data_IF_507519571804
#
_entry.id   IF_507519571804
#
_cell.length_a   1.000
_cell.length_b   1.000
_cell.length_c   1.000
_cell.angle_alpha   90.00
_cell.angle_beta   90.00
_cell.angle_gamma   90.00
#
_symmetry.space_group_name_H-M   'P 1'
#
loop_
_entity.id
_entity.type
_entity.pdbx_description
1 polymer ?
#
# COMPACT_ATOMS: atom_id res chain seq x y z
N UNK A 1 -15.70 24.27 16.98
CA UNK A 1 -16.28 22.90 17.48
C UNK A 1 -14.98 22.58 16.62
N UNK A 2 -14.54 21.92 17.53
CA UNK A 2 -12.62 21.56 16.68
C UNK A 2 -12.96 19.74 16.65
N UNK A 3 -12.66 19.54 16.00
CA UNK A 3 -12.87 17.74 15.66
C UNK A 3 -11.97 17.54 15.25
N UNK A 4 -10.86 16.94 16.32
CA UNK A 4 -9.52 16.25 16.53
C UNK A 4 -9.61 14.90 15.20
N UNK A 5 -8.41 15.10 14.59
CA UNK A 5 -8.81 13.99 13.85
C UNK A 5 -7.91 12.76 14.18
N UNK A 6 -8.15 11.57 14.80
CA UNK A 6 -7.48 10.82 15.27
C UNK A 6 -6.69 9.35 14.34
N UNK A 7 -5.18 9.74 14.16
CA UNK A 7 -4.90 8.63 13.57
C UNK A 7 -4.42 7.39 14.40
N UNK A 8 -5.35 6.06 14.32
CA UNK A 8 -4.92 4.77 14.75
C UNK A 8 -3.66 3.82 14.24
N UNK A 9 -2.56 3.94 15.06
CA UNK A 9 -1.36 2.99 14.94
C UNK A 9 -1.58 1.92 15.59
N UNK A 10 -2.45 0.50 14.96
CA UNK A 10 -2.91 -0.35 15.81
C UNK A 10 -4.24 -0.92 15.18
N UNK A 11 -4.42 -2.22 15.53
CA UNK A 11 -6.05 -2.76 15.20
C UNK A 11 -6.67 -2.41 16.96
N UNK A 12 -8.15 -2.17 16.55
CA UNK A 12 -8.95 -1.74 17.10
C UNK A 12 -9.21 -2.58 18.21
N UNK A 13 -8.84 -2.28 20.14
CA UNK A 13 -9.46 -3.49 21.04
C UNK A 13 -10.04 -2.38 21.97
N UNK A 14 -11.37 -2.94 21.88
CA UNK A 14 -12.69 -2.22 22.71
C UNK A 14 -12.47 -1.85 24.09
N UNK A 15 -11.84 -3.28 24.27
CA UNK A 15 -11.84 -3.18 25.80
C UNK A 15 -10.88 -1.99 26.64
N UNK A 16 -9.65 -1.22 25.73
CA UNK A 16 -9.07 -0.72 26.46
C UNK A 16 -9.49 0.77 26.05
N UNK A 17 -10.39 1.06 25.48
CA UNK A 17 -11.04 2.38 24.55
C UNK A 17 -11.71 2.83 25.89
N UNK A 18 -11.81 4.30 26.34
CA UNK A 18 -12.61 4.89 26.83
C UNK A 18 -13.00 6.34 26.33
N UNK A 19 -14.16 6.76 26.13
CA UNK A 19 -14.45 8.30 25.28
C UNK A 19 -13.74 9.26 26.13
N UNK A 20 -13.16 10.30 25.58
CA UNK A 20 -12.61 11.58 26.54
C UNK A 20 -13.73 12.00 27.29
N UNK A 21 -13.15 12.40 28.87
CA UNK A 21 -14.51 12.63 30.10
C UNK A 21 -14.62 11.32 30.22
N UNK A 22 -14.69 10.13 30.05
CA UNK A 22 -15.10 8.97 30.83
C UNK A 22 -13.64 8.40 32.09
N UNK A 23 -13.87 8.00 33.19
CA UNK A 23 -13.10 7.29 33.94
C UNK A 23 -13.19 5.94 33.15
N UNK A 24 -11.96 5.32 33.24
CA UNK A 24 -11.48 3.58 33.19
C UNK A 24 -11.81 2.92 34.19
N UNK A 25 -12.56 1.80 34.09
CA UNK A 25 -13.65 1.08 35.08
C UNK A 25 -12.80 0.53 35.85
N UNK A 26 -11.37 0.27 35.38
CA UNK A 26 -10.15 -0.28 36.19
C UNK A 26 -8.70 0.62 36.36
N UNK A 27 -9.00 0.96 37.74
CA UNK A 27 -7.74 1.81 38.02
C UNK A 27 -6.26 1.04 38.02
N UNK A 28 -6.11 0.70 37.09
CA UNK A 28 -4.37 0.33 37.15
C UNK A 28 -3.48 1.81 37.64
N UNK A 29 -2.62 2.18 38.85
CA UNK A 29 -2.36 3.44 38.64
C UNK A 29 -0.91 2.94 37.77
N UNK A 30 -0.13 3.98 37.34
CA UNK A 30 0.70 4.17 36.80
C UNK A 30 1.64 4.56 37.36
N UNK A 31 2.95 3.52 37.58
CA UNK A 31 4.14 3.92 38.45
C UNK A 31 4.81 4.76 38.54
N UNK A 32 4.93 5.43 37.01
CA UNK A 32 5.73 6.63 36.81
C UNK A 32 5.47 7.61 37.61
N UNK A 33 4.90 7.90 38.26
CA UNK A 33 4.59 8.92 39.20
C UNK A 33 4.28 10.72 38.42
N UNK A 34 4.08 10.35 36.99
CA UNK A 34 3.19 11.50 36.29
C UNK A 34 1.90 11.72 36.32
N UNK A 35 1.52 12.76 37.09
CA UNK A 35 -0.36 12.89 37.55
C UNK A 35 -0.54 14.42 37.05
N UNK A 36 0.37 14.52 35.93
CA UNK A 36 -0.29 16.42 35.20
C UNK A 36 -0.14 15.86 33.91
N UNK A 37 -1.34 17.15 33.73
CA UNK A 37 -0.59 16.86 31.99
C UNK A 37 -0.08 17.81 31.14
N UNK A 38 0.73 18.74 32.40
CA UNK A 38 1.87 19.58 31.43
C UNK A 38 2.79 18.78 31.25
N UNK A 39 4.11 18.61 30.89
CA UNK A 39 5.76 18.11 30.73
C UNK A 39 6.19 18.81 32.30
N UNK A 40 6.70 18.03 32.86
CA UNK A 40 7.18 18.01 34.02
C UNK A 40 8.44 18.78 33.99
N UNK A 41 8.72 20.33 34.02
CA UNK A 41 9.82 20.86 34.16
C UNK A 41 10.82 20.54 35.31
N UNK A 42 10.78 19.57 36.16
CA UNK A 42 11.63 19.02 37.36
C UNK A 42 12.60 18.52 36.30
N UNK A 43 14.13 18.87 36.65
CA UNK A 43 15.10 18.01 36.39
C UNK A 43 15.45 16.65 36.79
N UNK A 44 14.87 15.97 37.43
CA UNK A 44 14.52 14.72 37.75
C UNK A 44 13.74 13.82 36.46
N UNK A 45 13.22 14.83 35.70
CA UNK A 45 12.61 13.85 35.04
C UNK A 45 13.41 14.19 33.29
N UNK A 46 14.35 15.76 33.48
CA UNK A 46 15.37 15.49 32.30
C UNK A 46 16.46 15.32 32.24
N UNK A 47 17.16 14.40 31.40
CA UNK A 47 18.18 13.74 31.08
C UNK A 47 19.12 14.10 30.01
N UNK A 48 20.57 14.70 30.62
CA UNK A 48 21.03 14.76 29.82
C UNK A 48 21.71 14.02 28.93
N UNK A 49 22.05 12.32 29.16
CA UNK A 49 22.39 11.62 28.71
C UNK A 49 20.91 10.73 27.77
N UNK A 50 22.21 10.63 26.52
CA UNK A 50 21.24 10.57 24.94
C UNK A 50 21.23 9.36 24.91
N UNK A 51 21.63 8.01 25.93
CA UNK A 51 21.20 6.86 26.00
C UNK A 51 20.09 6.39 26.56
N UNK A 52 19.17 7.09 27.14
CA UNK A 52 17.70 6.74 28.12
C UNK A 52 16.65 6.56 26.90
N UNK A 53 16.50 5.25 26.91
CA UNK A 53 15.33 4.93 25.86
C UNK A 53 13.97 5.49 26.29
N UNK A 54 13.14 6.27 26.26
CA UNK A 54 11.97 6.28 25.97
C UNK A 54 10.98 6.28 25.50
N UNK A 55 10.17 5.10 25.88
CA UNK A 55 9.18 4.63 25.32
C UNK A 55 9.18 3.78 26.74
N UNK A 56 8.30 3.89 27.36
CA UNK A 56 7.25 2.90 28.14
C UNK A 56 5.49 3.38 27.95
N UNK A 57 4.86 2.74 27.20
CA UNK A 57 3.78 3.25 26.92
C UNK A 57 2.78 3.00 28.25
N UNK A 58 2.43 4.07 29.00
CA UNK A 58 1.29 4.08 29.36
C UNK A 58 -0.17 4.04 28.66
N UNK A 59 -1.04 2.98 29.12
CA UNK A 59 -2.31 2.85 29.15
C UNK A 59 -3.38 4.20 28.95
N UNK A 60 -2.84 5.32 29.66
CA UNK A 60 -3.53 6.76 29.31
C UNK A 60 -3.00 7.36 28.25
N UNK A 61 -2.20 6.95 27.44
CA UNK A 61 -1.99 7.86 26.21
C UNK A 61 -0.43 8.69 26.32
N UNK A 62 -0.05 8.80 27.18
CA UNK A 62 1.20 9.30 27.05
C UNK A 62 2.30 8.85 25.77
N UNK A 63 2.13 9.60 24.39
CA UNK A 63 2.92 9.21 23.62
C UNK A 63 4.05 10.01 23.71
N UNK A 64 5.33 9.17 23.74
CA UNK A 64 7.02 9.15 23.26
C UNK A 64 6.90 10.02 21.99
N UNK A 65 6.66 11.43 21.82
CA UNK A 65 6.48 12.32 20.42
C UNK A 65 7.96 11.41 19.60
N UNK A 66 9.01 11.51 19.85
CA UNK A 66 9.62 11.70 19.48
C UNK A 66 10.42 11.09 17.92
N UNK A 67 10.53 10.00 18.34
CA UNK A 67 10.55 9.21 16.73
C UNK A 67 9.97 9.32 15.46
N UNK A 68 8.31 9.44 15.87
CA UNK A 68 7.54 9.05 14.56
C UNK A 68 7.29 10.34 14.00
N UNK A 69 7.59 11.76 15.11
CA UNK A 69 7.89 12.83 14.18
C UNK A 69 8.84 13.85 13.43
N UNK A 70 10.01 12.56 13.96
CA UNK A 70 11.13 12.70 12.88
C UNK A 70 11.28 12.12 12.01
N UNK A 71 10.49 10.84 12.20
CA UNK A 71 9.85 9.98 10.47
C UNK A 71 8.93 11.13 9.58
N UNK A 72 7.97 11.24 10.66
CA UNK A 72 7.23 11.98 9.71
C UNK A 72 7.82 13.49 8.50
N UNK A 73 8.77 14.35 9.76
CA UNK A 73 9.01 15.21 9.03
C UNK A 73 10.29 14.89 8.04
N UNK A 74 11.19 13.42 7.99
CA UNK A 74 11.97 12.59 7.28
C UNK A 74 11.01 12.22 5.49
N UNK A 75 9.96 11.90 5.90
CA UNK A 75 8.87 11.70 5.16
C UNK A 75 8.07 13.09 3.88
N UNK A 76 7.95 13.94 5.02
CA UNK A 76 7.44 15.78 4.42
C UNK A 76 8.72 16.21 3.52
N UNK A 77 10.25 15.83 4.36
CA UNK A 77 10.90 16.48 3.35
C UNK A 77 11.35 15.19 1.47
N UNK A 78 11.52 14.10 1.77
CA UNK A 78 11.19 13.31 0.81
C UNK A 78 10.14 13.74 -0.52
N UNK A 79 8.99 14.22 0.35
CA UNK A 79 8.22 14.48 -0.54
C UNK A 79 8.60 16.33 -1.65
N UNK A 80 8.93 17.06 -0.31
CA UNK A 80 9.56 18.41 -1.21
C UNK A 80 10.88 18.09 -2.03
N UNK A 81 11.68 17.56 -1.97
CA UNK A 81 12.54 16.78 -2.98
C UNK A 81 11.96 16.34 -4.50
N UNK A 82 10.73 15.40 -4.04
CA UNK A 82 9.90 14.92 -5.29
C UNK A 82 9.27 16.08 -6.34
N UNK A 83 8.49 17.32 -5.19
CA UNK A 83 8.00 18.08 -5.53
C UNK A 83 8.90 19.34 -6.25
N UNK A 84 10.18 19.11 -5.97
CA UNK A 84 11.25 20.02 -6.29
C UNK A 84 11.68 19.64 -8.42
N UNK A 85 12.14 18.17 -8.24
CA UNK A 85 12.74 17.87 -9.33
C UNK A 85 12.49 16.30 -9.32
N UNK A 86 11.51 15.64 -8.50
CA UNK A 86 10.77 14.48 -9.27
C UNK A 86 11.67 13.44 -8.30
N UNK A 87 11.34 12.29 -8.70
CA UNK A 87 12.63 10.61 -7.98
C UNK A 87 13.69 11.07 -8.01
N UNK A 88 14.57 11.58 -9.31
CA UNK A 88 15.94 11.81 -9.49
C UNK A 88 16.30 12.59 -8.11
N UNK A 89 15.56 13.77 -7.45
CA UNK A 89 15.72 14.80 -6.85
C UNK A 89 15.92 14.03 -5.20
N UNK A 90 14.60 13.25 -5.11
CA UNK A 90 14.10 12.02 -3.71
C UNK A 90 15.08 11.14 -3.54
N UNK A 91 15.68 10.74 -4.73
CA UNK A 91 16.79 9.63 -4.49
C UNK A 91 17.98 10.31 -3.83
N UNK A 92 18.20 11.31 -4.33
CA UNK A 92 19.43 12.35 -3.95
C UNK A 92 19.57 12.39 -2.45
N UNK A 93 18.18 12.55 -1.62
CA UNK A 93 18.23 12.89 -0.36
C UNK A 93 18.08 11.13 0.19
N UNK A 94 17.43 10.27 -0.34
CA UNK A 94 17.79 8.66 0.05
C UNK A 94 19.13 8.61 0.12
N UNK A 95 19.73 8.70 -0.73
CA UNK A 95 21.56 8.62 -0.64
C UNK A 95 21.74 9.19 0.43
N UNK A 96 21.85 10.40 1.07
CA UNK A 96 22.08 11.12 1.60
C UNK A 96 21.67 10.23 3.17
N UNK A 97 20.77 10.05 3.24
CA UNK A 97 20.37 9.58 4.60
C UNK A 97 20.81 7.99 4.56
N UNK A 98 21.87 7.67 4.06
CA UNK A 98 22.58 6.53 3.68
C UNK A 98 21.60 5.10 3.05
N UNK A 99 20.79 5.31 2.33
CA UNK A 99 19.74 4.15 1.62
C UNK A 99 20.57 4.23 0.39
N UNK A 100 21.16 3.46 -0.23
CA UNK A 100 21.15 3.55 -1.48
C UNK A 100 20.53 2.90 -2.41
N UNK A 101 19.54 3.83 -2.99
CA UNK A 101 18.75 2.92 -3.81
C UNK A 101 19.08 3.48 -5.44
N UNK A 102 18.60 2.84 -6.35
CA UNK A 102 19.20 2.51 -7.84
C UNK A 102 18.09 2.75 -8.75
N UNK A 103 17.08 3.95 -8.93
CA UNK A 103 16.06 4.11 -9.77
C UNK A 103 16.66 4.38 -10.95
N UNK A 104 17.22 3.60 -11.90
CA UNK A 104 17.62 4.02 -13.26
C UNK A 104 17.52 3.50 -14.52
N UNK A 105 17.81 3.92 -15.62
CA UNK A 105 17.16 3.34 -16.58
C UNK A 105 18.55 1.65 -16.69
N UNK A 106 19.89 1.57 -15.89
CA UNK A 106 20.78 0.90 -15.94
C UNK A 106 19.90 -0.34 -14.81
N UNK A 107 19.25 0.16 -13.95
CA UNK A 107 18.33 -1.37 -12.75
C UNK A 107 17.38 -2.05 -13.86
N UNK A 108 16.61 -1.34 -14.47
CA UNK A 108 15.62 -1.66 -15.76
C UNK A 108 16.48 -2.61 -16.63
N UNK A 109 17.50 -2.17 -17.56
CA UNK A 109 17.78 -2.75 -18.02
C UNK A 109 18.24 -4.34 -17.25
N UNK A 110 19.14 -4.25 -16.62
CA UNK A 110 19.74 -5.29 -15.29
C UNK A 110 18.01 -6.09 -15.04
N UNK A 111 17.16 -5.30 -14.70
CA UNK A 111 15.97 -6.21 -14.66
C UNK A 111 15.26 -6.85 -15.89
N UNK A 112 15.47 -6.20 -17.18
CA UNK A 112 14.93 -6.72 -18.09
C UNK A 112 15.68 -8.00 -18.52
N UNK A 113 17.02 -7.86 -18.76
CA UNK A 113 18.19 -8.83 -18.52
C UNK A 113 18.10 -10.28 -17.70
N UNK A 114 17.44 -10.52 -16.63
CA UNK A 114 17.20 -11.36 -15.86
C UNK A 114 15.85 -11.74 -16.09
N UNK A 115 15.24 -10.92 -16.65
CA UNK A 115 13.71 -11.77 -16.95
C UNK A 115 13.83 -12.38 -17.62
N UNK A 116 14.81 -12.03 -19.31
CA UNK A 116 14.93 -12.55 -20.75
C UNK A 116 15.68 -13.81 -20.57
N UNK A 117 16.16 -14.29 -19.47
CA UNK A 117 16.83 -15.55 -18.74
C UNK A 117 16.30 -16.17 -18.54
N UNK A 118 15.50 -15.94 -18.13
CA UNK A 118 13.66 -17.25 -17.80
C UNK A 118 12.78 -17.57 -18.53
N UNK A 119 12.97 -19.05 -18.78
CA UNK A 119 12.35 -19.95 -19.78
C UNK A 119 10.94 -19.99 -19.27
N UNK A 120 10.17 -19.27 -20.11
CA UNK A 120 8.58 -18.91 -20.40
C UNK A 120 8.31 -19.90 -21.20
N UNK A 121 7.45 -20.64 -21.35
CA UNK A 121 6.39 -21.34 -22.40
C UNK A 121 5.08 -20.71 -23.05
N UNK A 122 5.60 -19.99 -23.30
CA UNK A 122 4.17 -18.54 -23.96
C UNK A 122 3.18 -19.51 -25.19
N UNK A 123 1.89 -19.67 -24.90
CA UNK A 123 1.06 -19.76 -26.01
C UNK A 123 1.25 -18.20 -26.67
N UNK A 124 1.83 -18.24 -28.31
CA UNK A 124 2.19 -16.89 -28.54
C UNK A 124 0.76 -16.26 -29.07
N UNK A 125 0.07 -16.77 -29.19
CA UNK A 125 -1.41 -16.05 -29.81
C UNK A 125 -2.26 -15.14 -28.78
N UNK A 126 -1.74 -15.52 -27.46
CA UNK A 126 -2.46 -15.40 -26.02
C UNK A 126 -1.88 -14.14 -25.70
N UNK A 127 -0.52 -14.19 -26.08
CA UNK A 127 0.51 -12.70 -25.81
C UNK A 127 0.26 -11.56 -26.83
N UNK A 128 0.17 -11.66 -27.92
CA UNK A 128 -0.17 -10.57 -29.29
C UNK A 128 -1.84 -10.45 -28.64
N UNK A 129 -2.42 -11.22 -28.25
CA UNK A 129 -3.83 -10.38 -28.00
C UNK A 129 -3.74 -9.75 -26.79
N UNK A 130 -3.49 -10.04 -25.53
CA UNK A 130 -3.07 -9.29 -24.59
C UNK A 130 -2.16 -8.18 -25.11
N UNK A 131 -1.13 -7.52 -25.79
CA UNK A 131 -0.31 -6.96 -26.00
C UNK A 131 -1.06 -5.82 -26.57
N UNK A 132 -2.46 -6.19 -27.60
CA UNK A 132 -3.12 -5.06 -28.30
C UNK A 132 -3.76 -5.09 -27.85
N UNK A 133 -4.16 -5.49 -26.52
CA UNK A 133 -5.72 -5.06 -25.96
C UNK A 133 -4.97 -3.98 -25.16
N UNK A 134 -3.71 -4.06 -23.97
CA UNK A 134 -3.21 -3.13 -23.18
C UNK A 134 -2.52 -2.13 -24.21
N UNK A 135 -2.26 -2.28 -25.02
CA UNK A 135 -1.69 -0.98 -26.28
C UNK A 135 -0.29 -1.08 -26.29
N UNK A 136 0.31 -2.11 -25.40
CA UNK A 136 1.43 -2.10 -25.41
C UNK A 136 2.42 -3.19 -25.32
N UNK A 137 3.50 -3.33 -26.56
CA UNK A 137 4.53 -4.13 -26.60
C UNK A 137 5.81 -4.63 -25.83
N UNK A 138 5.38 -5.32 -25.05
CA UNK A 138 6.68 -6.22 -23.82
C UNK A 138 7.88 -6.62 -24.78
N UNK A 139 8.90 -5.86 -24.38
CA UNK A 139 10.30 -6.58 -25.10
C UNK A 139 10.57 -7.65 -24.74
N UNK A 140 10.49 -8.33 -23.10
CA UNK A 140 10.07 -9.38 -22.59
C UNK A 140 9.06 -10.32 -22.54
N UNK A 141 8.48 -11.02 -23.42
CA UNK A 141 7.11 -11.30 -23.39
C UNK A 141 6.99 -12.37 -21.54
N UNK A 142 7.87 -12.97 -21.48
CA UNK A 142 7.53 -13.36 -20.26
C UNK A 142 7.19 -12.94 -18.96
N UNK A 143 7.58 -11.39 -19.05
CA UNK A 143 6.71 -10.66 -18.11
C UNK A 143 5.62 -10.41 -17.80
N UNK A 144 4.95 -10.31 -19.08
CA UNK A 144 3.28 -10.43 -19.91
C UNK A 144 2.60 -11.39 -19.34
N UNK A 145 3.73 -12.95 -19.38
CA UNK A 145 3.17 -14.03 -18.79
C UNK A 145 3.11 -14.29 -17.16
N UNK A 146 4.28 -13.77 -16.48
CA UNK A 146 4.78 -14.03 -15.13
C UNK A 146 3.29 -13.10 -14.45
N UNK A 147 2.79 -11.96 -14.85
CA UNK A 147 2.21 -11.15 -14.50
C UNK A 147 0.51 -11.75 -14.61
N UNK A 148 0.22 -12.43 -15.56
CA UNK A 148 -0.71 -13.25 -14.94
C UNK A 148 -1.59 -14.61 -14.94
N UNK A 149 0.05 -15.40 -14.06
CA UNK A 149 -0.33 -16.65 -13.96
C UNK A 149 0.05 -16.41 -12.39
N UNK A 150 -1.10 -17.37 -11.80
CA UNK A 150 -1.44 -17.54 -10.55
C UNK A 150 -0.67 -18.56 -10.22
N UNK A 151 0.03 -18.30 -8.93
CA UNK A 151 0.43 -19.78 -7.92
C UNK A 151 0.20 -21.19 -8.02
N UNK A 152 -1.36 -21.29 -8.10
CA UNK A 152 -1.97 -22.73 -8.89
C UNK A 152 -1.67 -23.28 -10.07
N UNK A 153 -0.96 -21.81 -11.18
CA UNK A 153 -0.67 -22.87 -12.55
C UNK A 153 0.39 -23.67 -12.25
N UNK A 154 1.33 -24.16 -11.38
CA UNK A 154 2.77 -24.61 -11.22
C UNK A 154 2.60 -25.08 -9.78
N UNK A 155 1.85 -26.78 -9.65
CA UNK A 155 2.49 -26.92 -8.63
C UNK A 155 4.02 -27.59 -8.50
N UNK A 156 4.73 -28.42 -9.83
CA UNK A 156 6.41 -28.73 -9.71
C UNK A 156 7.15 -27.46 -10.09
N UNK A 157 7.87 -27.67 -9.49
CA UNK A 157 9.40 -26.60 -10.01
C UNK A 157 9.21 -25.02 -9.84
N UNK A 158 10.24 -24.07 -9.47
CA UNK A 158 10.10 -23.16 -9.15
C UNK A 158 9.75 -22.23 -10.02
N UNK A 159 8.50 -22.14 -10.24
CA UNK A 159 7.35 -21.05 -11.30
C UNK A 159 7.40 -19.67 -10.95
N UNK A 160 7.19 -18.85 -11.76
CA UNK A 160 7.13 -17.10 -12.01
C UNK A 160 5.98 -17.18 -11.74
N UNK A 161 5.07 -16.63 -10.76
CA UNK A 161 3.44 -16.16 -10.22
C UNK A 161 4.01 -14.33 -10.29
N UNK A 162 2.36 -14.23 -10.67
CA UNK A 162 2.86 -12.47 -10.80
C UNK A 162 3.30 -11.45 -9.17
N UNK A 163 3.09 -12.70 -8.14
CA UNK A 163 3.36 -12.42 -6.68
C UNK A 163 4.47 -11.02 -6.44
N UNK A 164 5.72 -11.29 -7.09
CA UNK A 164 6.35 -10.33 -7.36
C UNK A 164 6.46 -9.23 -7.81
N UNK A 165 5.76 -8.86 -9.05
CA UNK A 165 5.38 -7.93 -10.30
C UNK A 165 4.32 -7.40 -9.02
N UNK A 166 3.55 -7.98 -8.27
CA UNK A 166 2.52 -7.19 -7.72
C UNK A 166 2.80 -6.84 -6.89
N UNK A 167 3.82 -7.06 -5.31
CA UNK A 167 4.61 -6.39 -4.73
C UNK A 167 5.26 -4.86 -5.39
N UNK A 168 5.96 -5.48 -6.22
CA UNK A 168 6.49 -3.73 -7.07
C UNK A 168 5.27 -2.93 -7.45
N UNK A 169 4.23 -3.64 -8.13
CA UNK A 169 3.22 -2.96 -8.64
C UNK A 169 2.89 -2.20 -7.46
N UNK A 170 2.08 -2.16 -6.60
CA UNK A 170 1.75 -1.92 -5.54
C UNK A 170 2.54 -0.78 -4.76
N UNK A 171 3.53 -0.65 -5.04
CA UNK A 171 4.97 0.44 -4.83
C UNK A 171 4.71 1.46 -5.99
N UNK A 172 4.48 0.69 -7.06
CA UNK A 172 4.22 2.06 -8.42
C UNK A 172 3.09 2.42 -8.20
N UNK A 173 2.18 1.81 -8.19
CA UNK A 173 0.71 2.28 -7.84
C UNK A 173 0.62 3.72 -6.90
N UNK A 174 0.78 3.16 -5.49
CA UNK A 174 0.59 4.08 -4.25
C UNK A 174 1.21 4.93 -4.78
N UNK A 175 2.88 5.57 -5.54
CA UNK A 175 3.17 6.82 -5.97
C UNK A 175 2.13 7.48 -6.85
N UNK A 176 2.08 6.73 -8.46
CA UNK A 176 1.11 7.36 -9.23
C UNK A 176 -0.19 8.01 -8.95
N UNK A 177 -0.86 7.27 -7.54
CA UNK A 177 -2.38 7.79 -7.22
C UNK A 177 -1.88 8.50 -6.38
N UNK A 178 -1.28 8.68 -5.40
CA UNK A 178 -0.31 9.74 -4.59
C UNK A 178 -0.04 11.09 -5.59
N UNK A 179 0.40 10.90 -6.33
CA UNK A 179 0.78 12.20 -6.67
C UNK A 179 -0.57 12.98 -7.45
N UNK A 180 -1.01 12.18 -8.33
CA UNK A 180 -2.58 12.44 -9.00
C UNK A 180 -3.46 13.13 -8.03
N UNK A 181 -3.46 12.10 -6.93
CA UNK A 181 -4.25 12.91 -5.65
C UNK A 181 -3.20 14.23 -4.97
N UNK A 182 -2.22 14.37 -4.69
CA UNK A 182 -1.73 15.62 -4.33
C UNK A 182 -2.05 16.80 -5.35
N UNK A 183 -1.41 16.58 -6.99
CA UNK A 183 -2.01 17.31 -7.86
C UNK A 183 -3.24 18.22 -7.89
N UNK A 184 -4.15 17.41 -7.77
CA UNK A 184 -5.87 17.57 -8.52
C UNK A 184 -6.21 17.96 -7.18
N UNK A 185 -5.84 17.76 -6.04
CA UNK A 185 -6.38 18.08 -4.73
C UNK A 185 -5.83 18.97 -3.40
N UNK A 186 -5.35 20.26 -4.06
CA UNK A 186 -4.34 21.20 -3.27
C UNK A 186 -5.11 21.65 -1.75
N UNK A 187 -6.59 21.72 -1.86
CA UNK A 187 -7.10 22.09 -1.01
C UNK A 187 -8.02 21.63 0.36
N UNK A 188 -7.75 20.18 0.27
CA UNK A 188 -8.31 19.22 0.96
C UNK A 188 -7.27 18.75 2.43
N UNK A 189 -7.58 18.34 3.00
CA UNK A 189 -6.97 17.92 4.73
C UNK A 189 -6.16 16.36 4.39
N UNK A 190 -5.11 16.35 4.86
CA UNK A 190 -3.71 15.54 4.64
C UNK A 190 -4.26 14.33 4.97
N UNK A 191 -5.44 14.27 6.04
CA UNK A 191 -6.02 13.06 6.37
C UNK A 191 -7.34 12.23 5.01
N UNK A 192 -7.94 13.49 4.81
CA UNK A 192 -9.01 13.50 3.19
C UNK A 192 -8.10 12.64 2.29
N UNK A 193 -6.74 13.04 1.86
CA UNK A 193 -6.19 12.69 0.94
C UNK A 193 -5.58 11.48 1.63
N UNK A 194 -5.41 10.89 2.79
CA UNK A 194 -5.20 9.53 2.99
C UNK A 194 -6.33 8.45 2.87
N UNK A 195 -7.47 9.06 3.01
CA UNK A 195 -9.07 8.37 2.98
C UNK A 195 -9.19 8.23 1.23
N UNK A 196 -8.95 9.38 0.93
CA UNK A 196 -8.98 9.45 -0.70
C UNK A 196 -8.09 8.33 -1.28
N UNK A 197 -6.64 8.33 -0.80
CA UNK A 197 -5.72 7.24 -1.43
C UNK A 197 -6.26 5.68 -1.29
N UNK A 198 -6.89 5.60 0.29
CA UNK A 198 -7.15 4.44 0.53
C UNK A 198 -8.48 3.89 -0.27
N UNK A 199 -9.40 4.66 -0.58
CA UNK A 199 -10.60 4.52 -1.51
C UNK A 199 -9.86 4.04 -2.85
N UNK A 200 -9.27 5.01 -3.40
CA UNK A 200 -9.15 4.78 -4.85
C UNK A 200 -7.98 3.77 -4.86
N UNK A 201 -7.16 2.63 -3.88
CA UNK A 201 -5.97 2.29 -4.30
C UNK A 201 -6.91 0.72 -3.07
N UNK A 202 -7.69 -0.07 -4.05
CA UNK A 202 -8.50 -0.75 -3.43
C UNK A 202 -9.01 -2.12 -4.61
N UNK A 203 -8.26 -3.01 -4.09
CA UNK A 203 -8.70 -4.11 -4.79
C UNK A 203 -10.02 -4.39 -5.59
N UNK A 204 -11.40 -4.20 -4.73
CA UNK A 204 -12.54 -3.94 -5.50
C UNK A 204 -12.81 -3.30 -7.13
N UNK A 205 -12.02 -2.07 -6.65
CA UNK A 205 -11.85 -0.97 -8.55
C UNK A 205 -11.38 -2.10 -9.40
N UNK A 206 -10.09 -2.42 -8.47
CA UNK A 206 -8.93 -2.64 -9.40
C UNK A 206 -9.95 -4.15 -10.23
N UNK A 207 -10.48 -5.06 -9.41
CA UNK A 207 -11.09 -6.20 -9.75
C UNK A 207 -11.97 -5.99 -11.23
N UNK A 208 -12.73 -4.96 -10.86
CA UNK A 208 -14.03 -4.26 -11.56
C UNK A 208 -13.71 -3.64 -13.15
N UNK A 209 -12.39 -2.98 -12.45
CA UNK A 209 -11.43 -2.41 -13.67
C UNK A 209 -11.19 -3.65 -14.66
N UNK A 210 -10.63 -4.97 -14.19
CA UNK A 210 -9.94 -5.98 -14.77
C UNK A 210 -10.84 -6.31 -15.58
N UNK A 211 -12.07 -6.85 -14.51
CA UNK A 211 -13.44 -7.77 -15.78
C UNK A 211 -14.17 -6.78 -16.75
N UNK A 212 -14.54 -5.15 -16.61
CA UNK A 212 -14.34 -4.22 -17.61
C UNK A 212 -13.83 -4.74 -18.71
N UNK A 213 -12.36 -4.57 -18.31
CA UNK A 213 -11.61 -4.91 -19.60
C UNK A 213 -11.13 -6.18 -19.91
N UNK A 214 -11.97 -7.02 -19.24
CA UNK A 214 -11.73 -8.89 -19.68
C UNK A 214 -10.71 -9.05 -19.81
N UNK A 215 -9.96 -8.59 -18.61
CA UNK A 215 -8.68 -9.17 -18.41
C UNK A 215 -8.33 -10.42 -17.41
N UNK A 216 -9.29 -10.83 -16.81
CA UNK A 216 -9.73 -11.99 -16.31
C UNK A 216 -9.65 -12.72 -16.93
N UNK A 217 -10.24 -13.04 -18.27
CA UNK A 217 -10.25 -13.93 -19.04
C UNK A 217 -9.10 -14.73 -19.92
N UNK A 218 -7.91 -14.17 -19.49
CA UNK A 218 -6.50 -14.58 -19.78
C UNK A 218 -5.94 -14.78 -18.68
N UNK A 219 -6.10 -14.96 -17.12
CA UNK A 219 -5.32 -15.37 -16.27
C UNK A 219 -5.30 -16.71 -16.16
N UNK A 220 -4.00 -17.24 -16.04
CA UNK A 220 -3.72 -18.85 -15.76
C UNK A 220 -3.83 -19.19 -15.00
N UNK A 221 -4.63 -20.23 -14.00
CA UNK A 221 -4.59 -20.72 -13.15
C UNK A 221 -4.88 -22.51 -13.33
N UNK A 222 -4.41 -23.44 -12.48
CA UNK A 222 -5.21 -24.77 -12.34
C UNK A 222 -6.07 -25.03 -11.38
N UNK A 223 -6.73 -23.56 -10.84
CA UNK A 223 -7.75 -24.08 -9.31
C UNK A 223 -9.22 -24.25 -9.50
N UNK A 224 -10.01 -24.72 -9.95
CA UNK A 224 -11.66 -24.96 -10.67
C UNK A 224 -12.58 -24.14 -9.57
N UNK A 225 -11.79 -24.16 -8.06
CA UNK A 225 -12.27 -22.86 -7.17
C UNK A 225 -12.25 -21.74 -7.28
N UNK A 226 -11.03 -21.01 -7.87
CA UNK A 226 -10.79 -19.85 -8.21
C UNK A 226 -11.66 -19.53 -9.66
N UNK A 227 -11.85 -20.14 -10.67
CA UNK A 227 -12.37 -20.19 -11.88
C UNK A 227 -14.26 -19.76 -11.40
N UNK A 228 -14.39 -21.04 -10.42
CA UNK A 228 -15.85 -20.56 -9.91
C UNK A 228 -15.99 -18.98 -9.38
N UNK A 229 -15.53 -18.91 -8.84
CA UNK A 229 -15.10 -17.20 -8.27
C UNK A 229 -14.80 -16.09 -8.92
N UNK A 230 -14.24 -16.44 -10.16
CA UNK A 230 -14.22 -15.25 -10.68
C UNK A 230 -14.95 -15.18 -11.65
N UNK A 231 -15.42 -16.48 -12.41
CA UNK A 231 -17.29 -16.23 -13.47
C UNK A 231 -18.03 -15.42 -12.68
N UNK A 232 -18.67 -16.11 -11.43
CA UNK A 232 -19.39 -15.51 -10.47
C UNK A 232 -19.35 -14.33 -10.19
N UNK A 233 -17.90 -13.16 -10.02
CA UNK A 233 -17.99 -12.09 -10.13
C UNK A 233 -18.22 -11.48 -11.00
N UNK A 234 -17.26 -12.33 -12.43
CA UNK A 234 -17.57 -11.44 -13.68
C UNK A 234 -19.09 -11.57 -14.33
N UNK A 235 -19.95 -12.16 -13.64
CA UNK A 235 -21.31 -12.15 -13.88
C UNK A 235 -21.75 -10.90 -13.11
N UNK A 236 -22.03 -10.94 -12.06
CA UNK A 236 -22.61 -9.71 -10.93
C UNK A 236 -21.82 -8.76 -11.50
N UNK A 237 -20.73 -8.25 -12.06
CA UNK A 237 -20.18 -6.98 -12.54
C UNK A 237 -21.12 -6.65 -13.78
N UNK A 238 -21.41 -7.90 -14.91
CA UNK A 238 -22.25 -7.54 -16.12
C UNK A 238 -23.69 -7.46 -15.63
N UNK A 239 -24.17 -8.12 -14.65
CA UNK A 239 -25.31 -8.04 -14.96
C UNK A 239 -26.42 -6.12 -13.60
N UNK A 240 -25.02 -6.35 -13.24
CA UNK A 240 -24.92 -5.01 -12.52
C UNK A 240 -24.65 -3.48 -13.28
N UNK A 241 -23.82 -3.71 -14.77
CA UNK A 241 -24.24 -2.68 -15.59
C UNK A 241 -25.28 -2.38 -16.93
N UNK A 242 -26.11 -3.68 -16.40
CA UNK A 242 -27.47 -3.56 -17.10
C UNK A 242 -28.49 -2.79 -15.98
N UNK A 243 -28.04 -2.93 -14.94
CA UNK A 243 -29.21 -2.56 -14.02
C UNK A 243 -28.13 -1.18 -13.23
N UNK A 244 -28.48 -0.09 -13.45
CA UNK A 244 -27.81 1.14 -12.69
C UNK A 244 -27.56 1.08 -11.20
N UNK A 245 -26.99 0.07 -10.51
CA UNK A 245 -26.67 -0.12 -9.84
C UNK A 245 -24.64 -0.31 -8.93
N UNK A 246 -23.88 0.44 -9.03
CA UNK A 246 -22.74 0.26 -8.48
C UNK A 246 -22.30 0.45 -7.72
N UNK A 247 -22.69 0.53 -6.84
CA UNK A 247 -22.86 0.68 -4.92
C UNK A 247 -22.80 -0.61 -4.41
N UNK A 248 -23.02 -1.99 -4.87
CA UNK A 248 -23.19 -2.96 -4.07
C UNK A 248 -22.49 -4.34 -4.90
N UNK A 249 -21.22 -3.51 -5.05
CA UNK A 249 -20.34 -5.37 -5.78
C UNK A 249 -20.05 -5.55 -4.65
N UNK A 250 -20.05 -7.43 -4.33
CA UNK A 250 -19.51 -8.14 -3.52
C UNK A 250 -17.91 -7.91 -3.52
N UNK A 251 -17.34 -8.39 -2.53
CA UNK A 251 -16.13 -7.86 -2.22
C UNK A 251 -15.07 -9.15 -2.94
N UNK A 252 -14.29 -8.29 -3.74
CA UNK A 252 -13.08 -9.29 -4.80
C UNK A 252 -12.91 -10.73 -4.00
N UNK A 253 -13.14 -12.10 -4.32
CA UNK A 253 -12.54 -13.13 -4.35
C UNK A 253 -10.76 -12.62 -3.85
N UNK A 254 -10.75 -13.28 -2.99
CA UNK A 254 -9.67 -12.82 -1.90
C UNK A 254 -8.82 -14.59 -1.68
N UNK A 255 -7.70 -15.00 -2.25
CA UNK A 255 -6.81 -16.29 -2.06
C UNK A 255 -5.80 -16.01 -1.67
N UNK A 256 -5.64 -16.32 -0.68
CA UNK A 256 -4.32 -16.47 0.22
C UNK A 256 -3.92 -17.73 0.12
#
# INVERSE_FOLDING_TARGET
MLTRNYILDGAFEPCRWTAPGQRSIWPNHCVHGVDTIEVPLDTKFVTEDTKVVVGKCCDKGHRWMGSKTISDCVEALIGAYYVTGGLVAALGLMKWLGIDVELGPASVDEAIKIASLHSYSPKVKDIETLEMKLGYEFTVKGLLLEAITHATEHEQEASFCYQRLEFLGDSVLDILITWHLYQNHANIDPGELTDLRSASVNNDNFALAAVRHKLHLHLQHCSGFLEDQISAYAKSVSDACDSAKLLQVTKAPKVT
#
